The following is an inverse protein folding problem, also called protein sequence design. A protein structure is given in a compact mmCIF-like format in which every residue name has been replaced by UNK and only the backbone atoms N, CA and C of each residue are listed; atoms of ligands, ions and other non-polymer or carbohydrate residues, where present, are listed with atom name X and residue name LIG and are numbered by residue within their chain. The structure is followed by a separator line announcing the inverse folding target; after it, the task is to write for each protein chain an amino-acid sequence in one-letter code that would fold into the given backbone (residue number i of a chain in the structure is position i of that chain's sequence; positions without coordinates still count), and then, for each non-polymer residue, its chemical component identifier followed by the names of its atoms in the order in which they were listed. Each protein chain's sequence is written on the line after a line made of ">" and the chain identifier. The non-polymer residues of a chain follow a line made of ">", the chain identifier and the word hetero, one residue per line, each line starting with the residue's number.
data_IF_762565126423
#
_entry.id   IF_762565126423
#
_cell.length_a   1.000
_cell.length_b   1.000
_cell.length_c   1.000
_cell.angle_alpha   90.00
_cell.angle_beta   90.00
_cell.angle_gamma   90.00
#
_symmetry.space_group_name_H-M   'P 1'
#
loop_
_entity.id
_entity.type
_entity.pdbx_description
1 polymer ?
#
# COMPACT_ATOMS: atom_id res chain seq x y z
N UNK A 1 -64.16 2.31 63.43
CA UNK A 1 -63.44 3.37 62.89
C UNK A 1 -62.27 2.48 61.10
N UNK A 2 -62.28 2.98 59.73
CA UNK A 2 -61.60 2.68 58.87
C UNK A 2 -60.17 2.69 58.88
N UNK A 3 -60.17 1.41 58.87
CA UNK A 3 -58.66 1.02 58.67
C UNK A 3 -58.67 0.80 57.50
N UNK A 4 -56.97 1.29 57.37
CA UNK A 4 -56.96 1.53 55.58
C UNK A 4 -55.57 1.01 56.10
N UNK A 5 -55.86 -0.36 55.06
CA UNK A 5 -54.65 -0.87 54.98
C UNK A 5 -53.38 -0.23 53.95
N UNK A 6 -52.03 -0.54 54.35
CA UNK A 6 -51.04 0.12 53.19
C UNK A 6 -50.11 -1.07 52.51
N UNK A 7 -49.86 -1.23 51.56
CA UNK A 7 -48.80 -1.78 51.11
C UNK A 7 -47.16 -1.76 51.41
N UNK A 8 -46.36 -2.32 52.09
CA UNK A 8 -45.15 -1.62 52.08
C UNK A 8 -44.30 -2.81 51.27
N UNK A 9 -43.15 -2.04 51.00
CA UNK A 9 -41.80 -2.96 49.68
C UNK A 9 -40.84 -3.18 51.10
N UNK A 10 -40.96 -4.86 50.85
CA UNK A 10 -39.89 -5.21 51.94
C UNK A 10 -38.29 -5.29 51.33
N UNK A 11 -38.18 -5.53 49.62
CA UNK A 11 -37.61 -5.79 49.18
C UNK A 11 -37.21 -5.00 47.89
N UNK A 12 -36.30 -4.49 47.29
CA UNK A 12 -36.51 -3.91 46.00
C UNK A 12 -36.80 -4.50 45.00
N UNK A 13 -37.54 -4.24 44.03
CA UNK A 13 -37.98 -4.72 42.90
C UNK A 13 -36.98 -4.56 41.93
N UNK A 14 -36.99 -5.23 40.78
CA UNK A 14 -36.17 -5.55 39.68
C UNK A 14 -37.19 -6.23 38.51
N UNK A 15 -37.37 -5.24 37.55
CA UNK A 15 -38.58 -5.50 36.36
C UNK A 15 -37.68 -6.97 35.45
N UNK A 16 -36.31 -6.18 35.23
CA UNK A 16 -35.67 -7.66 34.53
C UNK A 16 -35.57 -9.17 34.74
N UNK A 17 -36.30 -9.40 36.58
CA UNK A 17 -36.66 -10.19 36.96
C UNK A 17 -38.08 -10.71 37.07
N UNK A 18 -39.16 -10.01 37.32
CA UNK A 18 -40.25 -9.81 37.25
C UNK A 18 -41.20 -8.39 36.65
N UNK A 19 -42.02 -8.49 35.97
CA UNK A 19 -42.17 -7.24 35.47
C UNK A 19 -43.63 -6.63 36.11
N UNK A 20 -44.26 -7.97 36.61
CA UNK A 20 -45.43 -7.79 37.33
C UNK A 20 -45.62 -8.94 38.58
N UNK A 21 -46.40 -8.32 39.22
CA UNK A 21 -47.01 -9.25 40.47
C UNK A 21 -48.69 -9.02 40.58
N UNK A 22 -49.00 -10.37 40.93
CA UNK A 22 -50.30 -10.83 41.30
C UNK A 22 -50.93 -11.01 42.75
N UNK A 23 -51.41 -9.79 43.49
CA UNK A 23 -51.57 -10.70 44.77
C UNK A 23 -53.10 -10.39 44.94
N UNK A 24 -53.79 -11.09 46.48
CA UNK A 24 -55.18 -11.24 46.58
C UNK A 24 -54.95 -10.81 47.78
N UNK A 25 -55.93 -9.30 48.08
CA UNK A 25 -56.04 -8.86 49.53
C UNK A 25 -57.14 -9.06 49.27
N UNK A 26 -57.59 -9.67 50.91
CA UNK A 26 -58.76 -10.08 51.76
C UNK A 26 -58.92 -9.55 52.99
N UNK A 27 -60.27 -9.01 53.26
CA UNK A 27 -61.10 -8.11 53.79
C UNK A 27 -61.89 -9.36 54.96
N UNK A 28 -61.89 -9.51 55.98
CA UNK A 28 -62.57 -10.15 56.49
C UNK A 28 -63.15 -9.31 57.95
N UNK A 29 -64.64 -9.38 58.23
CA UNK A 29 -65.49 -9.04 59.24
C UNK A 29 -65.15 -9.94 60.46
N UNK A 30 -65.59 -9.35 61.55
CA UNK A 30 -65.59 -9.96 63.02
C UNK A 30 -66.51 -10.51 63.85
N UNK A 31 -67.87 -10.66 62.30
CA UNK A 31 -69.17 -11.36 62.63
C UNK A 31 -68.75 -12.99 63.23
N UNK A 32 -69.99 -13.30 63.68
CA UNK A 32 -70.31 -15.03 63.94
C UNK A 32 -70.93 -15.27 63.15
N UNK A 33 -71.36 -15.51 61.51
CA UNK A 33 -69.69 -16.33 61.26
C UNK A 33 -69.59 -15.06 60.54
N UNK A 34 -67.88 -15.17 60.51
CA UNK A 34 -67.59 -14.14 59.84
C UNK A 34 -67.24 -14.34 58.25
N UNK A 35 -67.67 -13.09 57.70
CA UNK A 35 -67.80 -13.03 55.86
C UNK A 35 -66.33 -12.34 55.85
N UNK A 36 -65.81 -12.70 54.45
CA UNK A 36 -64.69 -12.34 53.94
C UNK A 36 -65.27 -11.97 52.51
N UNK A 37 -64.05 -10.85 52.20
CA UNK A 37 -64.06 -10.19 50.50
C UNK A 37 -62.64 -10.70 49.64
N UNK A 38 -62.52 -10.76 48.87
CA UNK A 38 -61.10 -10.88 48.07
C UNK A 38 -60.91 -9.77 46.93
N UNK A 39 -60.17 -8.93 47.09
CA UNK A 39 -59.67 -7.93 45.39
C UNK A 39 -58.05 -8.62 45.09
N UNK A 40 -58.17 -8.98 43.82
CA UNK A 40 -57.16 -8.82 43.14
C UNK A 40 -56.23 -7.27 42.92
N UNK A 41 -54.85 -7.82 43.29
CA UNK A 41 -54.37 -6.23 43.09
C UNK A 41 -52.98 -7.10 42.47
N UNK A 42 -52.79 -6.19 40.95
CA UNK A 42 -51.99 -5.88 39.99
C UNK A 42 -50.47 -4.75 40.23
N UNK A 43 -49.57 -5.15 40.46
CA UNK A 43 -48.47 -4.31 40.81
C UNK A 43 -47.52 -4.75 39.14
N UNK A 44 -47.65 -3.61 38.63
CA UNK A 44 -46.50 -3.91 37.46
C UNK A 44 -45.49 -2.78 37.59
N UNK A 45 -44.54 -3.30 37.23
CA UNK A 45 -43.08 -2.67 37.77
C UNK A 45 -42.61 -2.12 36.59
N UNK A 46 -42.67 -0.60 36.77
CA UNK A 46 -41.93 0.16 35.65
C UNK A 46 -40.44 0.23 35.11
N UNK A 47 -40.06 -0.15 34.27
CA UNK A 47 -38.59 0.08 33.74
C UNK A 47 -37.79 1.52 34.62
N UNK A 48 -36.73 1.23 34.84
CA UNK A 48 -35.95 2.42 35.47
C UNK A 48 -34.38 1.43 34.05
N UNK A 49 -33.76 2.78 34.31
CA UNK A 49 -32.47 2.54 33.25
C UNK A 49 -31.13 2.40 34.17
N UNK A 50 -31.29 1.22 34.45
CA UNK A 50 -30.28 0.48 35.48
C UNK A 50 -29.54 -0.74 35.02
N UNK A 51 -29.51 -0.89 33.43
CA UNK A 51 -29.03 -1.97 32.63
C UNK A 51 -27.84 -0.64 31.73
N UNK A 52 -26.71 -1.02 31.22
CA UNK A 52 -26.24 -0.05 30.77
C UNK A 52 -25.89 -1.28 29.37
N UNK A 53 -25.81 -0.54 27.88
CA UNK A 53 -25.85 -1.58 26.49
C UNK A 53 -24.13 -2.69 26.80
N UNK A 54 -24.63 -3.83 26.84
CA UNK A 54 -23.45 -4.81 26.63
C UNK A 54 -22.80 -5.40 25.15
N UNK A 55 -21.68 -5.03 24.65
CA UNK A 55 -21.58 -5.28 23.46
C UNK A 55 -21.40 -7.05 23.72
N UNK A 56 -21.45 -7.78 22.67
CA UNK A 56 -21.70 -9.33 22.42
C UNK A 56 -20.09 -9.96 22.14
N UNK A 57 -19.01 -8.84 22.12
CA UNK A 57 -17.65 -9.27 21.73
C UNK A 57 -16.77 -8.10 22.72
N UNK A 58 -15.91 -8.43 23.51
CA UNK A 58 -15.13 -6.82 24.14
C UNK A 58 -13.99 -6.44 22.73
N UNK A 59 -13.60 -7.24 21.94
CA UNK A 59 -13.10 -6.91 20.91
C UNK A 59 -13.63 -7.70 19.43
N UNK A 60 -13.55 -6.66 18.34
CA UNK A 60 -14.24 -7.51 17.17
C UNK A 60 -12.80 -6.67 16.21
N UNK A 61 -12.54 -8.20 14.88
CA UNK A 61 -11.58 -8.12 14.51
C UNK A 61 -11.49 -8.50 12.79
N UNK A 62 -11.26 -7.32 11.74
CA UNK A 62 -11.14 -7.64 10.56
C UNK A 62 -10.36 -7.32 10.02
N UNK A 63 -10.37 -8.13 8.27
CA UNK A 63 -9.04 -7.75 7.47
C UNK A 63 -10.20 -7.18 6.17
N UNK A 64 -9.52 -6.44 5.70
CA UNK A 64 -9.86 -5.72 4.04
C UNK A 64 -8.73 -5.10 3.46
N UNK A 65 -9.17 -5.41 2.08
CA UNK A 65 -8.18 -4.85 1.45
C UNK A 65 -8.36 -3.30 0.97
N UNK A 66 -7.19 -2.93 1.42
CA UNK A 66 -6.93 -1.65 0.70
C UNK A 66 -7.85 -0.30 -0.18
N UNK A 67 -7.90 -1.67 -1.65
CA UNK A 67 -8.89 -1.07 -2.58
C UNK A 67 -9.96 -1.32 -2.35
N UNK A 68 -10.75 -1.47 -1.40
CA UNK A 68 -12.07 -1.59 -0.41
C UNK A 68 -12.77 -0.16 -1.12
N UNK A 69 -13.91 -0.57 -1.73
CA UNK A 69 -14.45 1.17 -2.30
C UNK A 69 -15.52 1.35 -1.15
N UNK A 70 -15.05 2.76 -0.90
CA UNK A 70 -15.75 3.47 -0.15
C UNK A 70 -17.38 3.06 -0.24
N UNK A 71 -18.14 3.45 1.45
CA UNK A 71 -19.12 2.69 1.75
C UNK A 71 -19.58 1.12 1.80
N UNK A 72 -18.13 0.58 1.84
CA UNK A 72 -18.50 -0.58 1.58
C UNK A 72 -17.97 -1.44 3.14
N UNK A 73 -19.40 -2.50 3.10
CA UNK A 73 -19.13 -3.16 4.73
C UNK A 73 -18.01 -3.95 5.28
N UNK A 74 -17.57 -3.55 6.16
CA UNK A 74 -16.22 -3.72 6.89
C UNK A 74 -16.51 -4.70 7.71
N UNK A 75 -17.53 -4.42 9.43
CA UNK A 75 -17.73 -5.57 9.95
C UNK A 75 -19.13 -4.95 10.53
N UNK A 76 -19.88 -5.95 11.04
CA UNK A 76 -20.95 -5.75 12.52
C UNK A 76 -20.85 -5.80 13.80
N UNK A 77 -21.17 -4.84 14.54
CA UNK A 77 -21.25 -5.04 16.11
C UNK A 77 -21.91 -4.92 16.64
N UNK A 78 -22.53 -5.40 17.80
CA UNK A 78 -24.03 -5.36 18.24
C UNK A 78 -23.33 -5.88 19.76
N UNK A 79 -24.16 -4.63 20.16
CA UNK A 79 -25.01 -4.53 21.90
C UNK A 79 -26.41 -4.46 21.88
N UNK A 80 -26.55 -5.36 23.08
CA UNK A 80 -27.65 -5.54 24.35
C UNK A 80 -27.88 -4.90 25.15
N UNK A 81 -29.36 -4.20 25.60
CA UNK A 81 -29.86 -3.82 26.43
C UNK A 81 -30.90 -4.48 27.24
N UNK A 82 -30.23 -5.22 28.07
CA UNK A 82 -32.10 -4.98 28.98
C UNK A 82 -33.16 -4.62 29.46
N UNK A 83 -32.75 -3.36 29.61
CA UNK A 83 -34.03 -1.93 29.73
C UNK A 83 -35.21 -2.43 29.03
N UNK A 84 -36.53 -1.72 28.88
CA UNK A 84 -37.62 -1.75 28.05
C UNK A 84 -37.46 -0.33 27.20
N UNK A 85 -38.03 -0.57 26.16
CA UNK A 85 -38.92 0.91 25.63
C UNK A 85 -37.17 1.70 25.05
N UNK A 86 -37.29 3.07 25.40
CA UNK A 86 -36.34 3.70 24.87
C UNK A 86 -34.58 3.58 25.65
N UNK A 87 -35.01 2.65 27.19
CA UNK A 87 -33.86 2.90 27.65
C UNK A 87 -32.89 1.37 27.16
N UNK A 88 -33.83 0.45 26.55
CA UNK A 88 -33.29 -0.94 25.97
C UNK A 88 -33.04 -0.35 24.49
N UNK A 89 -32.80 0.81 23.97
CA UNK A 89 -32.86 1.28 22.50
C UNK A 89 -31.33 1.82 22.41
N UNK A 90 -30.17 0.71 21.93
CA UNK A 90 -29.00 0.95 21.59
C UNK A 90 -29.02 1.89 20.53
N UNK A 91 -27.66 2.71 20.44
CA UNK A 91 -27.55 3.52 19.51
C UNK A 91 -25.61 3.28 19.48
N UNK A 92 -24.94 3.81 18.38
CA UNK A 92 -23.64 2.95 18.14
C UNK A 92 -23.14 4.53 17.61
N UNK A 93 -21.46 4.99 18.19
CA UNK A 93 -21.12 6.06 17.61
C UNK A 93 -19.67 5.73 18.14
N UNK A 94 -18.39 6.06 17.28
CA UNK A 94 -16.83 6.31 17.78
C UNK A 94 -16.73 6.84 19.42
N UNK A 95 -15.99 6.25 20.07
CA UNK A 95 -15.71 6.81 21.08
C UNK A 95 -14.91 7.85 20.92
N UNK A 96 -13.92 8.19 22.29
CA UNK A 96 -12.36 8.95 21.77
C UNK A 96 -11.73 8.47 20.41
N UNK A 97 -11.65 8.75 19.37
CA UNK A 97 -10.48 8.42 18.43
C UNK A 97 -10.01 9.46 17.42
N UNK A 98 -9.23 9.50 16.98
CA UNK A 98 -8.48 9.97 16.05
C UNK A 98 -9.27 10.64 15.28
N UNK A 99 -9.18 11.67 14.59
CA UNK A 99 -10.26 12.75 13.17
C UNK A 99 -9.96 11.81 11.82
N UNK A 100 -8.65 11.13 11.77
CA UNK A 100 -8.33 10.56 10.59
C UNK A 100 -9.20 8.55 10.59
N UNK A 101 -9.39 8.59 11.99
CA UNK A 101 -10.56 7.10 12.03
C UNK A 101 -11.89 7.82 11.32
N UNK A 102 -12.05 8.95 11.66
CA UNK A 102 -13.90 9.20 10.86
C UNK A 102 -13.84 9.16 9.58
N UNK A 103 -12.63 9.80 9.13
CA UNK A 103 -12.64 10.27 7.52
C UNK A 103 -11.90 8.43 6.97
N UNK A 104 -11.76 7.83 7.32
CA UNK A 104 -11.59 6.37 7.11
C UNK A 104 -12.64 5.76 7.24
N UNK A 105 -13.61 5.77 8.27
CA UNK A 105 -14.68 5.05 8.69
C UNK A 105 -15.73 5.37 9.47
N UNK A 106 -16.95 5.20 8.74
CA UNK A 106 -18.38 5.81 9.35
C UNK A 106 -18.83 3.92 10.06
N UNK A 107 -19.76 4.12 11.21
CA UNK A 107 -20.66 3.48 11.90
C UNK A 107 -21.95 3.67 12.11
N UNK A 108 -22.90 3.01 11.47
CA UNK A 108 -24.42 2.94 11.15
C UNK A 108 -24.80 3.04 12.58
N UNK A 109 -25.76 3.98 12.89
CA UNK A 109 -26.44 5.00 14.42
C UNK A 109 -26.93 3.35 15.43
N UNK A 110 -27.99 2.59 14.24
CA UNK A 110 -28.71 2.07 14.17
C UNK A 110 -28.52 0.44 14.52
N UNK A 111 -27.95 0.14 13.56
CA UNK A 111 -27.69 -1.21 13.03
C UNK A 111 -25.80 -2.05 13.89
N UNK A 112 -25.09 -0.33 13.69
CA UNK A 112 -23.68 -1.03 14.44
C UNK A 112 -22.65 -1.49 13.35
N UNK A 113 -23.17 -1.41 12.09
CA UNK A 113 -22.49 -1.93 10.96
C UNK A 113 -21.33 -0.48 10.85
N UNK A 114 -19.96 -1.19 10.58
CA UNK A 114 -19.41 -0.17 10.54
C UNK A 114 -18.74 -0.36 8.61
N UNK A 115 -18.36 1.16 7.94
CA UNK A 115 -18.81 0.62 6.58
C UNK A 115 -16.83 1.58 6.24
N UNK A 116 -16.60 1.92 4.94
CA UNK A 116 -15.29 2.50 4.47
C UNK A 116 -16.16 4.13 4.14
N UNK A 117 -15.44 4.97 4.36
CA UNK A 117 -15.55 6.40 4.43
C UNK A 117 -14.89 7.34 3.39
N UNK A 118 -12.82 7.09 3.74
CA UNK A 118 -12.44 7.19 2.98
C UNK A 118 -11.78 6.18 2.10
N UNK A 119 -10.59 6.27 1.28
CA UNK A 119 -9.67 5.41 0.69
C UNK A 119 -8.78 4.45 1.70
N UNK A 120 -8.70 3.56 1.63
CA UNK A 120 -7.38 2.81 2.59
C UNK A 120 -5.89 2.76 1.93
N UNK A 121 -5.46 2.93 2.71
CA UNK A 121 -3.88 2.46 1.98
C UNK A 121 -2.88 2.04 2.37
N UNK A 122 -2.79 0.81 2.33
CA UNK A 122 -1.32 0.02 3.28
C UNK A 122 0.02 0.70 3.51
N UNK A 123 0.30 1.28 2.44
CA UNK A 123 1.68 1.55 2.62
C UNK A 123 1.83 2.80 3.21
N UNK A 124 0.64 3.52 3.41
CA UNK A 124 0.22 4.16 4.64
C UNK A 124 0.57 4.02 6.42
N UNK A 125 -0.63 3.12 6.27
CA UNK A 125 -0.96 2.64 7.42
C UNK A 125 -2.08 0.92 7.23
N UNK A 126 -1.17 0.20 7.85
CA UNK A 126 -1.97 -1.34 7.64
C UNK A 126 -2.44 -1.91 8.59
N UNK A 127 -3.52 -1.01 10.14
CA UNK A 127 -3.89 -1.00 11.19
C UNK A 127 -4.21 -0.44 11.53
N UNK A 128 -5.78 -0.53 12.35
CA UNK A 128 -6.47 0.38 13.02
C UNK A 128 -7.42 -0.05 13.80
N UNK A 129 -6.57 0.19 15.29
CA UNK A 129 -7.39 0.12 16.51
C UNK A 129 -8.42 1.27 17.01
N UNK A 130 -9.54 1.55 17.53
CA UNK A 130 -10.51 2.20 17.98
C UNK A 130 -11.59 1.58 19.08
N UNK A 131 -12.09 2.63 19.83
CA UNK A 131 -12.98 2.29 20.20
C UNK A 131 -14.19 2.43 19.72
N UNK A 132 -15.21 1.56 20.08
CA UNK A 132 -16.62 1.77 19.49
C UNK A 132 -17.84 2.48 20.80
N UNK A 133 -18.29 3.19 20.86
CA UNK A 133 -19.33 3.25 21.88
C UNK A 133 -20.87 2.87 21.31
N UNK A 134 -21.66 2.46 22.85
CA UNK A 134 -22.89 1.94 22.44
C UNK A 134 -23.60 2.56 23.46
N UNK A 135 -24.63 3.42 23.06
CA UNK A 135 -25.63 4.17 24.24
C UNK A 135 -26.77 4.11 24.10
N UNK A 136 -27.53 4.01 25.09
CA UNK A 136 -28.73 3.46 25.43
C UNK A 136 -29.57 5.01 25.11
N UNK A 137 -31.11 4.53 25.74
CA UNK A 137 -32.05 6.33 25.62
C UNK A 137 -31.83 7.21 26.96
N UNK A 138 -31.41 6.31 27.88
CA UNK A 138 -31.13 7.64 29.42
C UNK A 138 -29.80 7.53 29.68
N UNK A 139 -28.33 7.52 28.52
CA UNK A 139 -27.14 7.99 28.81
C UNK A 139 -26.48 6.78 29.35
N UNK A 140 -26.48 5.74 29.54
CA UNK A 140 -25.71 4.66 30.17
C UNK A 140 -25.17 4.29 28.91
N UNK A 141 -23.44 4.08 28.77
CA UNK A 141 -22.49 3.77 27.76
C UNK A 141 -22.50 1.68 27.93
N UNK A 142 -22.08 1.37 27.00
CA UNK A 142 -21.00 0.07 26.93
C UNK A 142 -19.96 0.54 25.58
N UNK A 143 -18.93 -0.18 25.93
CA UNK A 143 -17.57 -0.58 24.94
C UNK A 143 -16.77 -1.24 24.25
N UNK A 144 -16.27 -1.47 23.44
CA UNK A 144 -15.67 -2.32 22.45
C UNK A 144 -14.19 -2.07 21.75
N UNK A 145 -13.45 -2.64 21.82
CA UNK A 145 -12.08 -2.43 20.79
C UNK A 145 -12.66 -3.01 19.36
N UNK A 146 -12.17 -2.59 18.33
CA UNK A 146 -12.52 -2.93 17.32
C UNK A 146 -10.83 -2.31 16.37
N UNK A 147 -10.21 -4.03 15.84
CA UNK A 147 -9.49 -4.00 15.21
C UNK A 147 -9.93 -4.17 13.66
N UNK A 148 -8.91 -3.74 12.76
CA UNK A 148 -9.36 -3.33 11.32
C UNK A 148 -7.67 -4.02 10.78
N UNK A 149 -7.25 -4.62 10.24
CA UNK A 149 -6.02 -5.40 9.77
C UNK A 149 -6.12 -4.88 7.86
N UNK A 150 -5.49 -3.81 7.20
CA UNK A 150 -5.49 -3.73 6.00
C UNK A 150 -4.57 -4.52 5.33
N UNK A 151 -5.12 -5.42 4.10
CA UNK A 151 -4.43 -6.09 3.50
C UNK A 151 -3.75 -5.35 1.89
N UNK A 152 -2.43 -5.53 1.29
CA UNK A 152 -1.74 -5.02 0.79
C UNK A 152 -2.47 -5.65 -0.73
N UNK A 153 -2.25 -5.01 -1.68
CA UNK A 153 -2.77 -4.95 -3.23
C UNK A 153 -1.60 -4.69 -3.89
N UNK A 154 -1.48 -5.29 -5.12
CA UNK A 154 -0.32 -4.93 -5.93
C UNK A 154 -0.92 -4.11 -6.79
N UNK A 155 -0.65 -2.54 -6.14
CA UNK A 155 -1.21 -0.74 -6.35
C UNK A 155 0.45 -0.18 -6.70
N UNK A 156 1.03 -0.72 -6.42
CA UNK A 156 2.89 0.24 -6.89
C UNK A 156 3.33 -0.35 -7.70
N UNK A 157 3.54 0.26 -8.91
CA UNK A 157 5.08 -0.16 -9.75
C UNK A 157 6.36 -0.07 -9.17
N UNK A 158 6.75 -1.40 -9.79
CA UNK A 158 8.68 -0.86 -9.28
C UNK A 158 9.16 0.46 -9.93
N UNK A 159 9.85 1.08 -9.25
CA UNK A 159 10.75 2.02 -9.69
C UNK A 159 11.91 1.94 -9.83
N UNK A 160 12.49 2.25 -10.91
CA UNK A 160 13.81 2.10 -11.44
C UNK A 160 14.71 3.71 -10.79
N UNK A 161 15.74 3.49 -9.60
CA UNK A 161 16.68 5.06 -9.74
C UNK A 161 18.28 4.86 -10.12
N UNK A 162 18.47 5.49 -10.93
CA UNK A 162 19.91 5.28 -11.29
C UNK A 162 20.63 6.11 -10.62
N UNK A 163 21.75 5.58 -9.58
CA UNK A 163 22.37 5.76 -8.48
C UNK A 163 23.64 6.52 -8.94
N UNK A 164 24.29 6.21 -10.30
CA UNK A 164 25.53 6.54 -11.01
C UNK A 164 25.66 5.89 -11.93
N UNK A 165 25.87 7.34 -13.09
CA UNK A 165 26.44 7.01 -14.33
C UNK A 165 27.74 7.33 -14.58
N UNK A 166 28.42 6.52 -15.49
CA UNK A 166 30.17 6.36 -15.24
C UNK A 166 29.84 6.74 -17.18
N UNK A 167 29.76 7.74 -17.81
CA UNK A 167 29.51 7.70 -19.41
C UNK A 167 30.19 9.28 -19.40
N UNK A 168 31.11 9.26 -20.17
CA UNK A 168 31.33 8.87 -21.40
C UNK A 168 32.10 7.36 -21.15
N UNK A 169 32.46 6.44 -21.88
CA UNK A 169 32.74 5.32 -21.51
C UNK A 169 33.35 4.40 -22.69
N UNK A 170 35.17 4.77 -22.38
CA UNK A 170 36.19 4.11 -23.59
C UNK A 170 36.06 2.79 -24.11
N UNK A 171 36.22 2.88 -25.22
CA UNK A 171 36.16 1.64 -25.97
C UNK A 171 37.04 0.84 -25.96
N UNK A 172 37.98 0.60 -25.24
CA UNK A 172 39.14 0.11 -24.79
C UNK A 172 38.83 -0.54 -23.32
N UNK A 173 37.46 0.12 -23.08
CA UNK A 173 36.99 -0.42 -21.60
C UNK A 173 37.24 -2.02 -21.68
N UNK A 174 37.46 -2.79 -20.12
CA UNK A 174 36.96 -4.42 -20.97
C UNK A 174 36.11 -4.80 -19.95
N UNK A 175 35.65 -5.95 -20.42
CA UNK A 175 34.53 -6.21 -19.81
C UNK A 175 34.51 -6.87 -18.53
N UNK A 176 33.39 -6.36 -17.85
CA UNK A 176 33.15 -6.41 -16.36
C UNK A 176 33.03 -5.05 -15.83
N UNK A 177 33.64 -3.84 -16.49
CA UNK A 177 33.76 -2.58 -16.53
C UNK A 177 32.01 -2.38 -15.97
N UNK A 178 32.08 -1.43 -14.54
CA UNK A 178 30.52 -1.29 -14.45
C UNK A 178 30.05 0.48 -14.93
N UNK A 179 29.27 0.41 -15.94
CA UNK A 179 28.88 1.99 -16.15
C UNK A 179 27.97 2.56 -15.30
N UNK A 180 26.78 1.71 -14.83
CA UNK A 180 25.89 2.35 -14.12
C UNK A 180 25.49 1.50 -12.96
N UNK A 181 25.05 2.24 -11.11
CA UNK A 181 24.37 1.29 -10.66
C UNK A 181 23.01 2.07 -10.10
N UNK A 182 22.21 0.93 -9.74
CA UNK A 182 21.04 0.74 -9.93
C UNK A 182 20.47 0.41 -9.01
N UNK A 183 19.08 1.31 -8.39
CA UNK A 183 18.38 0.53 -7.65
C UNK A 183 16.65 0.25 -8.01
N UNK A 184 16.13 -0.75 -7.76
CA UNK A 184 14.90 -1.07 -8.62
C UNK A 184 14.28 -1.08 -6.64
N UNK A 185 13.23 -0.12 -6.82
CA UNK A 185 12.03 -0.11 -5.40
C UNK A 185 10.48 -0.29 -5.48
N UNK A 186 10.14 -1.21 -4.66
CA UNK A 186 8.66 -1.56 -4.97
C UNK A 186 8.21 -0.88 -3.77
N UNK A 187 7.07 -0.06 -3.73
CA UNK A 187 6.40 -0.30 -2.41
C UNK A 187 5.61 -1.09 -1.70
N UNK A 188 4.89 -1.74 -2.24
CA UNK A 188 4.07 -2.79 -1.71
C UNK A 188 5.03 -3.90 -1.07
N UNK A 189 4.16 -4.53 -0.61
CA UNK A 189 4.86 -5.84 0.62
C UNK A 189 4.59 -7.02 0.29
N UNK A 190 6.10 -8.11 0.56
CA UNK A 190 5.72 -9.73 0.11
C UNK A 190 6.28 -9.81 -1.29
N UNK A 191 5.12 -10.73 -1.81
CA UNK A 191 5.56 -11.02 -3.46
C UNK A 191 5.31 -9.80 -4.71
N UNK A 192 4.35 -9.09 -3.97
CA UNK A 192 3.91 -7.65 -4.60
C UNK A 192 5.47 -6.57 -4.74
N UNK A 193 5.97 -6.59 -3.41
CA UNK A 193 7.53 -5.61 -3.60
C UNK A 193 8.16 -6.42 -3.91
N UNK A 194 8.41 -7.76 -4.29
CA UNK A 194 9.68 -8.56 -4.98
C UNK A 194 9.74 -8.07 -6.84
N UNK A 195 11.04 -7.27 -6.44
CA UNK A 195 11.52 -6.83 -8.00
C UNK A 195 12.55 -7.53 -8.66
N UNK A 196 12.29 -7.71 -10.08
CA UNK A 196 13.44 -7.95 -10.85
C UNK A 196 13.50 -7.24 -11.72
N UNK A 197 14.64 -6.71 -12.65
CA UNK A 197 15.30 -6.17 -13.36
C UNK A 197 15.99 -6.54 -14.46
N UNK A 198 15.80 -6.22 -15.84
CA UNK A 198 16.42 -6.79 -16.77
C UNK A 198 16.76 -5.96 -17.77
N UNK A 199 17.31 -5.88 -19.13
CA UNK A 199 17.94 -4.89 -19.95
C UNK A 199 17.03 -5.47 -20.75
N UNK A 200 16.25 -4.29 -21.71
CA UNK A 200 15.54 -4.94 -23.07
C UNK A 200 16.25 -4.88 -24.25
N UNK A 201 16.44 -5.56 -25.04
CA UNK A 201 17.00 -6.13 -26.13
C UNK A 201 18.41 -6.39 -25.85
N UNK A 202 18.77 -6.62 -27.08
CA UNK A 202 20.49 -6.96 -27.63
C UNK A 202 21.33 -5.89 -27.32
N UNK A 203 22.37 -5.20 -26.60
CA UNK A 203 23.23 -4.62 -26.18
C UNK A 203 24.64 -5.50 -25.83
N UNK A 204 25.75 -4.45 -26.50
CA UNK A 204 26.94 -5.10 -25.44
C UNK A 204 27.21 -4.72 -23.72
N UNK A 205 26.04 -4.42 -23.54
CA UNK A 205 25.48 -4.26 -21.81
C UNK A 205 24.81 -5.29 -21.13
N UNK A 206 25.19 -5.78 -19.59
CA UNK A 206 23.99 -6.56 -19.27
C UNK A 206 23.88 -6.09 -17.52
N UNK A 207 23.01 -6.28 -17.08
CA UNK A 207 22.76 -6.15 -15.53
C UNK A 207 22.98 -7.43 -14.82
N UNK A 208 23.26 -7.24 -13.97
CA UNK A 208 23.73 -8.36 -12.82
C UNK A 208 22.85 -7.81 -11.42
N UNK A 209 22.54 -8.52 -11.15
CA UNK A 209 21.58 -8.28 -9.81
C UNK A 209 22.42 -8.20 -8.79
N UNK A 210 22.07 -7.64 -7.66
CA UNK A 210 23.35 -7.38 -6.46
C UNK A 210 22.16 -7.33 -5.42
N UNK A 211 22.81 -7.49 -4.08
CA UNK A 211 22.04 -7.22 -2.71
C UNK A 211 20.60 -6.70 -3.26
N UNK A 212 19.37 -7.40 -2.45
CA UNK A 212 18.50 -5.94 -1.80
C UNK A 212 17.63 -4.81 -2.85
N UNK A 213 17.82 -5.98 -4.10
CA UNK A 213 17.24 -4.84 -5.62
C UNK A 213 18.17 -3.92 -5.87
N UNK A 214 18.92 -4.13 -5.43
CA UNK A 214 20.37 -3.26 -5.71
C UNK A 214 20.77 -4.16 -7.58
N UNK A 215 21.24 -2.95 -8.61
CA UNK A 215 21.57 -3.83 -9.69
C UNK A 215 22.84 -3.09 -10.49
N UNK A 216 24.03 -3.66 -11.12
CA UNK A 216 24.82 -3.32 -11.65
C UNK A 216 24.86 -3.38 -13.27
N UNK A 217 25.05 -2.48 -14.23
CA UNK A 217 25.25 -2.33 -15.71
C UNK A 217 26.71 -2.39 -16.05
N UNK A 218 26.67 -3.73 -16.68
CA UNK A 218 28.51 -3.80 -16.47
C UNK A 218 28.42 -4.05 -18.00
N UNK A 219 29.54 -3.62 -18.78
CA UNK A 219 30.16 -4.02 -20.12
C UNK A 219 30.10 -5.78 -20.04
N UNK A 220 29.45 -6.20 -21.22
CA UNK A 220 29.30 -7.49 -21.39
C UNK A 220 30.27 -8.17 -22.50
N UNK A 221 30.42 -7.08 -23.59
CA UNK A 221 31.46 -7.50 -24.94
C UNK A 221 31.81 -6.13 -24.87
N UNK A 222 33.42 -5.84 -26.00
CA UNK A 222 33.84 -5.34 -26.27
C UNK A 222 33.16 -3.81 -27.17
N UNK A 223 33.30 -3.14 -26.82
CA UNK A 223 32.85 -1.50 -27.69
C UNK A 223 33.54 -1.35 -28.62
N UNK A 224 32.92 -0.77 -30.11
CA UNK A 224 33.28 -0.38 -30.72
C UNK A 224 33.01 0.98 -31.60
N UNK A 225 33.25 2.12 -31.22
CA UNK A 225 33.17 3.59 -31.13
C UNK A 225 32.49 3.61 -32.78
N UNK A 226 33.87 2.92 -33.40
CA UNK A 226 33.32 3.22 -35.17
C UNK A 226 32.18 2.36 -35.51
N UNK A 227 31.75 1.11 -34.71
CA UNK A 227 30.46 0.59 -35.04
C UNK A 227 29.31 1.35 -34.75
N UNK A 228 29.34 1.80 -33.56
CA UNK A 228 28.20 2.48 -32.57
C UNK A 228 28.74 3.74 -31.38
N UNK A 229 28.81 5.22 -31.89
CA UNK A 229 29.16 6.04 -31.14
C UNK A 229 28.32 6.11 -29.67
N UNK A 230 27.04 5.51 -29.26
CA UNK A 230 26.75 5.40 -28.19
C UNK A 230 25.37 4.27 -28.56
N UNK A 231 24.92 3.70 -27.11
CA UNK A 231 24.02 2.44 -27.12
C UNK A 231 22.93 3.59 -26.18
N UNK A 232 21.69 3.02 -26.83
CA UNK A 232 20.77 3.50 -26.00
C UNK A 232 19.86 2.30 -25.20
N UNK A 233 19.93 2.18 -23.99
CA UNK A 233 19.21 1.10 -23.18
C UNK A 233 18.11 1.47 -22.54
N UNK A 234 16.69 0.36 -22.69
CA UNK A 234 15.95 0.20 -22.05
C UNK A 234 15.73 -0.88 -21.04
N UNK A 235 15.66 -0.58 -19.23
CA UNK A 235 15.65 -1.17 -18.30
C UNK A 235 14.21 -1.28 -18.28
N UNK A 236 14.06 -2.66 -18.25
CA UNK A 236 12.75 -2.76 -17.53
C UNK A 236 12.51 -3.79 -16.37
N UNK A 237 11.87 -3.11 -14.82
CA UNK A 237 11.85 -3.83 -14.05
C UNK A 237 10.34 -4.29 -14.10
N UNK A 238 9.97 -5.47 -13.31
CA UNK A 238 8.87 -5.99 -12.69
C UNK A 238 8.88 -6.81 -11.30
N UNK A 239 7.42 -6.55 -10.75
CA UNK A 239 7.49 -7.55 -9.42
C UNK A 239 6.68 -8.55 -9.63
N UNK A 240 6.66 -9.08 -8.45
CA UNK A 240 6.35 -10.33 -8.01
C UNK A 240 4.48 -10.78 -7.83
N UNK A 241 3.79 -9.75 -8.09
CA UNK A 241 2.69 -9.67 -7.78
C UNK A 241 1.68 -10.26 -9.24
N UNK A 242 0.53 -10.78 -8.76
CA UNK A 242 -0.50 -11.21 -9.75
C UNK A 242 -1.59 -10.25 -9.94
N UNK A 243 -2.35 -9.38 -10.45
CA UNK A 243 -1.53 -9.41 -12.14
C UNK A 243 0.13 -8.52 -11.45
N UNK A 244 1.06 -8.61 -12.60
CA UNK A 244 2.33 -8.23 -12.21
C UNK A 244 2.51 -6.75 -12.46
N UNK A 245 3.14 -5.59 -11.66
CA UNK A 245 3.50 -4.29 -12.62
C UNK A 245 4.64 -4.05 -13.24
N UNK A 246 5.01 -3.66 -13.65
CA UNK A 246 6.40 -3.02 -14.72
C UNK A 246 6.97 -1.84 -14.50
N UNK A 247 7.57 -0.91 -14.21
CA UNK A 247 8.26 -0.30 -14.87
C UNK A 247 10.05 -0.32 -15.24
N UNK A 248 9.28 1.04 -15.85
CA UNK A 248 10.98 1.23 -17.10
C UNK A 248 11.67 2.29 -16.94
N UNK A 249 12.99 2.19 -17.33
CA UNK A 249 14.18 3.54 -17.07
C UNK A 249 14.83 3.50 -18.62
N UNK A 250 15.53 4.39 -19.06
CA UNK A 250 16.45 4.51 -20.12
C UNK A 250 17.39 5.65 -19.49
N UNK A 251 18.72 4.72 -20.64
CA UNK A 251 20.20 5.18 -20.06
C UNK A 251 20.80 4.91 -21.71
N UNK A 252 21.31 6.51 -22.28
CA UNK A 252 22.17 6.37 -23.03
C UNK A 252 23.80 6.15 -22.43
N UNK A 253 24.42 5.81 -22.44
CA UNK A 253 25.77 5.47 -22.80
C UNK A 253 26.36 5.73 -23.95
N UNK A 254 27.23 6.77 -23.69
CA UNK A 254 28.35 7.27 -24.87
C UNK A 254 29.67 6.51 -25.02
N UNK A 255 30.30 6.16 -26.09
CA UNK A 255 31.57 5.68 -26.16
C UNK A 255 32.41 6.69 -26.81
N UNK A 256 33.96 6.81 -25.89
CA UNK A 256 34.69 7.55 -26.25
C UNK A 256 35.71 6.51 -27.02
N UNK A 257 36.31 7.74 -27.72
CA UNK A 257 37.13 7.38 -29.12
C UNK A 257 38.70 6.93 -28.40
N UNK A 258 39.49 5.63 -28.75
CA UNK A 258 40.30 4.94 -28.14
C UNK A 258 41.27 5.57 -29.19
N UNK A 259 42.89 4.78 -29.78
CA UNK A 259 43.37 5.16 -31.01
C UNK A 259 43.92 3.59 -31.06
N UNK A 260 42.86 2.61 -31.44
CA UNK A 260 43.26 1.97 -31.88
C UNK A 260 42.76 1.41 -33.58
N UNK A 261 42.85 2.02 -34.53
CA UNK A 261 42.74 2.19 -36.05
C UNK A 261 44.32 2.83 -36.39
N UNK A 262 44.69 2.50 -37.09
CA UNK A 262 45.85 2.57 -38.07
C UNK A 262 45.39 3.53 -39.08
N UNK A 263 46.10 4.46 -39.69
CA UNK A 263 45.80 4.80 -40.95
C UNK A 263 46.66 3.92 -42.08
N UNK A 264 45.46 3.81 -42.82
CA UNK A 264 45.66 2.95 -44.01
C UNK A 264 45.26 4.04 -45.46
N UNK A 265 46.61 3.72 -46.23
CA UNK A 265 46.17 4.32 -47.58
C UNK A 265 45.63 3.89 -48.31
N UNK A 266 45.23 4.37 -49.21
CA UNK A 266 44.01 4.21 -50.35
C UNK A 266 44.42 3.14 -51.07
N UNK A 267 45.95 2.63 -51.42
CA UNK A 267 46.11 2.12 -52.34
C UNK A 267 47.46 1.05 -51.33
N UNK A 268 47.37 -0.47 -51.70
CA UNK A 268 48.76 -1.06 -51.40
C UNK A 268 50.02 -0.87 -52.22
N UNK A 269 49.92 -0.10 -53.17
CA UNK A 269 51.25 0.47 -54.15
C UNK A 269 50.74 1.27 -54.89
N UNK A 270 51.51 2.54 -54.94
CA UNK A 270 51.62 3.31 -55.96
C UNK A 270 52.81 3.37 -56.88
N UNK A 271 52.22 3.55 -58.20
CA UNK A 271 53.39 3.00 -59.33
C UNK A 271 52.98 4.22 -60.00
N UNK A 272 54.32 4.91 -60.52
CA UNK A 272 53.89 6.53 -61.06
C UNK A 272 55.16 6.50 -62.34
N UNK A 273 55.19 6.33 -63.38
CA UNK A 273 55.80 6.72 -64.75
C UNK A 273 56.58 7.87 -65.11
N UNK A 274 57.73 8.23 -64.72
CA UNK A 274 58.28 9.84 -64.81
C UNK A 274 59.02 10.03 -66.23
N UNK A 275 58.71 10.50 -67.07
CA UNK A 275 59.54 11.18 -68.41
C UNK A 275 60.86 12.12 -67.52
N UNK A 276 61.64 11.72 -68.25
CA UNK A 276 63.66 12.37 -67.59
C UNK A 276 63.18 13.48 -67.84
N UNK A 277 62.14 14.65 -68.61
CA UNK A 277 62.91 15.82 -68.49
C UNK A 277 61.54 16.87 -67.58
N UNK A 278 61.21 15.48 -66.97
CA UNK A 278 60.51 16.68 -65.52
C UNK A 278 60.74 17.61 -64.98
N UNK A 279 60.40 18.45 -64.80
CA UNK A 279 61.00 19.95 -64.23
C UNK A 279 61.00 19.67 -62.51
N UNK A 280 61.98 19.91 -61.89
CA UNK A 280 62.25 20.27 -60.47
C UNK A 280 60.67 21.15 -60.08
N UNK A 281 60.19 20.57 -58.82
CA UNK A 281 59.41 20.90 -57.81
C UNK A 281 57.80 20.08 -58.51
N UNK A 282 58.14 19.54 -59.83
CA UNK A 282 56.87 18.68 -60.04
C UNK A 282 56.04 17.75 -59.16
N UNK A 283 54.85 17.78 -59.26
CA UNK A 283 53.96 16.95 -58.00
C UNK A 283 53.66 15.55 -58.90
N UNK A 284 54.72 14.23 -58.69
CA UNK A 284 54.85 13.17 -58.91
C UNK A 284 53.54 11.91 -58.84
N UNK A 285 53.08 12.23 -57.71
CA UNK A 285 52.02 11.27 -56.87
C UNK A 285 51.40 12.38 -55.60
N UNK A 286 50.32 11.76 -55.86
CA UNK A 286 49.11 12.19 -54.49
C UNK A 286 48.82 11.34 -53.93
N UNK A 287 49.39 10.83 -52.56
CA UNK A 287 48.77 10.09 -51.92
C UNK A 287 48.00 10.01 -50.68
N UNK A 288 46.89 9.19 -50.05
CA UNK A 288 45.76 9.34 -49.56
C UNK A 288 46.19 8.15 -48.60
N UNK A 289 46.13 8.46 -47.36
CA UNK A 289 45.71 7.88 -45.49
C UNK A 289 44.55 8.12 -45.24
N UNK A 290 43.47 7.60 -44.50
CA UNK A 290 42.76 7.85 -43.66
C UNK A 290 42.82 6.91 -42.56
N UNK A 291 42.30 7.28 -41.49
CA UNK A 291 42.35 6.79 -40.54
C UNK A 291 40.84 7.11 -39.63
N UNK A 292 39.97 5.88 -38.84
CA UNK A 292 39.29 5.82 -38.37
C UNK A 292 38.80 6.45 -37.51
N UNK A 293 39.34 6.39 -36.52
CA UNK A 293 39.78 7.09 -35.34
C UNK A 293 38.82 8.73 -35.38
N UNK A 294 38.76 9.06 -34.16
CA UNK A 294 38.14 10.41 -33.79
C UNK A 294 38.98 11.89 -33.10
N UNK A 295 39.21 12.84 -34.21
CA UNK A 295 39.65 13.92 -33.35
C UNK A 295 41.23 14.25 -33.83
N UNK A 296 42.17 13.90 -33.21
CA UNK A 296 43.14 13.67 -33.14
C UNK A 296 43.83 12.34 -33.46
N UNK A 297 43.54 11.64 -33.06
CA UNK A 297 43.78 10.13 -33.35
C UNK A 297 43.36 9.96 -34.91
N UNK A 298 42.08 10.60 -35.66
CA UNK A 298 42.22 9.97 -36.88
C UNK A 298 42.95 11.10 -37.60
N UNK A 299 44.08 11.93 -37.40
CA UNK A 299 45.19 12.51 -37.83
C UNK A 299 46.09 12.23 -38.52
N UNK A 300 46.20 12.01 -39.52
CA UNK A 300 47.56 11.88 -40.70
C UNK A 300 48.35 12.79 -40.69
N UNK A 301 49.66 12.53 -40.37
CA UNK A 301 50.83 13.42 -40.83
C UNK A 301 51.76 12.23 -42.05
N UNK A 302 52.07 12.60 -42.97
CA UNK A 302 53.13 12.17 -44.01
C UNK A 302 54.44 12.54 -43.54
N UNK A 303 55.42 12.11 -43.72
CA UNK A 303 56.92 12.24 -43.31
C UNK A 303 57.59 11.67 -44.47
#
# INVERSE_FOLDING_TARGET
>A
GKKQPELVLEKTLDREKQSSFELVLMAVDDGEPARSGTVQVRVNVMDANDNPPVFTKTQYEARVSENLPSGSLVLQVRATDADAGSNGRVSYSFGNVPAGVRELFSVDIENGKIKTAGPLDFEEKSEYSFALEARDGGGLTGHCEVQIEITDENDNAPEITILSLSSPVPEDAPTGTVVALLKVRDRDSGENGEVSCELSGEAPLSIVASSGGSYKLVLAKALDREEAAFHELVLRARDGGDPAQTGTARIRVTVLDANDNAPVFSQAEYTVRVPEDVPVGSTLVTVMATDADEGLNGQVKYS
#
